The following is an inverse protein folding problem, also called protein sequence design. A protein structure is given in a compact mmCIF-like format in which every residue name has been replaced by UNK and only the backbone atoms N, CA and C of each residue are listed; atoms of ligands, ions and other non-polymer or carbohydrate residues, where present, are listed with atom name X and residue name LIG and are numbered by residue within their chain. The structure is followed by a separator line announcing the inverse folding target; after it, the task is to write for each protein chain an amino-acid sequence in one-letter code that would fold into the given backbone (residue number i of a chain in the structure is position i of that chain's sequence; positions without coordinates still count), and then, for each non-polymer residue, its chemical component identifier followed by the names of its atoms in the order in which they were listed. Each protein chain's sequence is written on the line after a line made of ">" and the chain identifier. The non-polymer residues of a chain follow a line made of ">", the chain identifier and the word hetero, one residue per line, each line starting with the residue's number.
data_IF_160587204383
#
_entry.id   IF_160587204383
#
_cell.length_a   1.000
_cell.length_b   1.000
_cell.length_c   1.000
_cell.angle_alpha   90.00
_cell.angle_beta   90.00
_cell.angle_gamma   90.00
#
_symmetry.space_group_name_H-M   'P 1'
#
loop_
_entity.id
_entity.type
_entity.pdbx_description
1 polymer ?
#
# COMPACT_ATOMS: atom_id res chain seq x y z
N UNK A 1 10.70 8.12 -0.67
CA UNK A 1 11.81 7.25 -0.34
C UNK A 1 12.49 6.89 -1.49
N UNK A 2 13.63 6.97 -1.91
CA UNK A 2 14.45 6.07 -2.47
C UNK A 2 15.34 4.89 -1.99
N UNK A 3 15.32 3.76 -3.22
CA UNK A 3 16.25 2.52 -2.71
C UNK A 3 17.36 2.29 -4.19
N UNK A 4 18.25 1.38 -3.70
CA UNK A 4 19.14 0.96 -4.60
C UNK A 4 18.28 -0.06 -5.64
N UNK A 5 17.20 -0.38 -5.55
CA UNK A 5 16.13 -0.69 -6.60
C UNK A 5 15.92 0.07 -7.69
N UNK A 6 15.20 1.23 -7.32
CA UNK A 6 15.11 2.17 -7.76
C UNK A 6 15.82 3.32 -8.64
N UNK A 7 17.48 3.67 -7.91
CA UNK A 7 18.32 4.64 -8.31
C UNK A 7 19.26 3.78 -7.97
N UNK A 8 20.37 4.01 -9.00
CA UNK A 8 22.08 4.08 -8.43
C UNK A 8 22.49 4.71 -7.17
N UNK A 9 22.12 5.94 -6.80
CA UNK A 9 22.56 6.86 -5.72
C UNK A 9 21.37 7.08 -4.91
N UNK A 10 20.11 6.72 -4.19
CA UNK A 10 19.71 6.59 -3.49
C UNK A 10 19.06 8.75 -2.58
N UNK A 11 20.83 8.36 -1.98
CA UNK A 11 20.80 9.92 -1.12
C UNK A 11 21.00 10.90 -2.05
N UNK A 12 21.71 10.88 -3.44
CA UNK A 12 21.70 11.91 -4.51
C UNK A 12 20.41 12.37 -4.93
N UNK A 13 19.66 11.39 -5.15
CA UNK A 13 18.23 11.42 -5.84
C UNK A 13 17.43 11.73 -4.50
N UNK A 14 17.54 11.38 -3.59
CA UNK A 14 16.81 12.17 -2.11
C UNK A 14 17.26 13.52 -2.15
N UNK A 15 18.12 14.02 -2.29
CA UNK A 15 19.10 15.18 -2.03
C UNK A 15 17.92 16.65 -3.06
N UNK A 16 18.64 15.99 -4.65
CA UNK A 16 17.52 16.59 -5.42
C UNK A 16 15.99 16.68 -5.31
N UNK A 17 15.87 15.64 -4.98
CA UNK A 17 14.08 15.56 -5.15
C UNK A 17 13.78 16.78 -4.19
N UNK A 18 14.39 16.92 -2.79
CA UNK A 18 14.20 17.92 -1.77
C UNK A 18 14.27 19.15 -2.16
N UNK A 19 15.23 19.72 -3.27
CA UNK A 19 15.11 20.85 -3.98
C UNK A 19 14.40 21.41 -4.78
N UNK A 20 13.35 20.64 -5.42
CA UNK A 20 12.24 20.05 -6.07
C UNK A 20 10.83 20.08 -5.83
N UNK A 21 10.97 20.43 -4.50
CA UNK A 21 9.70 19.87 -3.71
C UNK A 21 8.44 20.51 -4.23
N UNK A 22 7.36 20.55 -4.10
CA UNK A 22 6.14 21.94 -4.85
C UNK A 22 6.75 22.49 -2.82
N UNK A 23 5.55 23.26 -2.72
CA UNK A 23 5.28 24.24 -1.31
C UNK A 23 4.39 23.45 -0.44
N UNK A 24 4.08 23.13 0.35
CA UNK A 24 3.46 22.87 1.42
C UNK A 24 1.91 22.94 1.53
N UNK A 25 1.34 23.70 1.01
CA UNK A 25 0.16 23.36 0.32
C UNK A 25 -0.25 22.97 -0.83
N UNK A 26 0.47 23.02 -1.98
CA UNK A 26 0.66 22.37 -2.81
C UNK A 26 0.60 20.53 -2.44
N UNK A 27 1.62 20.58 -1.93
CA UNK A 27 2.05 19.01 -1.12
C UNK A 27 0.39 18.59 -0.33
N UNK A 28 -0.08 18.94 0.71
CA UNK A 28 -0.71 18.66 1.36
C UNK A 28 -2.72 18.39 0.43
N UNK A 29 -2.80 19.44 -0.87
CA UNK A 29 -3.52 19.08 -1.60
C UNK A 29 -3.29 17.99 -2.60
N UNK A 30 -2.11 17.29 -3.04
CA UNK A 30 -2.08 16.26 -3.83
C UNK A 30 -2.42 15.20 -2.67
N UNK A 31 -1.76 15.71 -1.67
CA UNK A 31 -2.12 14.09 -0.55
C UNK A 31 -3.54 14.17 -0.45
N UNK A 32 -4.26 15.13 0.31
CA UNK A 32 -5.90 15.07 -0.02
C UNK A 32 -6.34 14.45 -1.33
N UNK A 33 -6.26 14.97 -1.94
CA UNK A 33 -6.74 14.15 -3.70
C UNK A 33 -6.14 12.98 -3.40
N UNK A 34 -5.30 12.63 -3.36
CA UNK A 34 -4.68 10.92 -3.72
C UNK A 34 -5.33 9.82 -2.53
N UNK A 35 -5.71 10.74 -1.32
CA UNK A 35 -6.78 9.97 -0.19
C UNK A 35 -7.61 9.87 -0.32
N UNK A 36 -8.99 10.76 -1.50
CA UNK A 36 -9.96 10.89 -1.40
C UNK A 36 -10.36 9.87 -2.89
N UNK A 37 -9.43 9.84 -3.69
CA UNK A 37 -9.84 9.19 -4.97
C UNK A 37 -9.18 7.36 -4.07
N UNK A 38 -8.50 7.34 -3.33
CA UNK A 38 -8.46 6.18 -2.51
C UNK A 38 -9.93 5.35 -1.75
N UNK A 39 -10.26 6.61 -1.46
CA UNK A 39 -11.59 6.43 -0.46
C UNK A 39 -12.73 6.07 -1.15
N UNK A 40 -12.64 7.16 -2.17
CA UNK A 40 -14.12 6.51 -2.93
C UNK A 40 -14.30 5.87 -3.67
N UNK A 41 -13.45 4.85 -3.66
CA UNK A 41 -13.25 3.24 -4.12
C UNK A 41 -13.42 1.83 -2.97
N UNK A 42 -12.84 2.54 -1.70
CA UNK A 42 -12.92 1.52 -0.60
C UNK A 42 -13.13 2.11 0.12
N UNK A 43 -14.14 3.01 0.71
CA UNK A 43 -14.85 3.02 1.92
C UNK A 43 -16.08 1.91 1.49
N UNK A 44 -16.03 1.56 3.03
CA UNK A 44 -17.57 0.29 3.53
C UNK A 44 -18.45 1.21 4.83
N UNK A 45 -19.15 1.78 3.93
CA UNK A 45 -20.01 2.53 5.20
C UNK A 45 -21.18 1.42 5.66
N UNK A 46 -21.03 1.66 7.43
CA UNK A 46 -21.89 0.32 8.30
C UNK A 46 -22.46 1.44 9.00
N UNK A 47 -24.28 1.73 8.61
CA UNK A 47 -25.26 2.74 9.18
C UNK A 47 -25.63 1.91 10.74
N UNK A 48 -25.84 2.58 11.94
CA UNK A 48 -26.47 2.25 13.18
C UNK A 48 -25.17 1.81 14.08
N UNK A 49 -23.99 1.55 13.51
CA UNK A 49 -23.07 0.81 14.87
C UNK A 49 -21.42 1.93 14.01
N UNK A 50 -21.35 2.92 14.79
CA UNK A 50 -19.92 3.72 14.87
C UNK A 50 -18.75 3.27 15.17
N UNK A 51 -19.10 2.29 16.09
CA UNK A 51 -17.94 1.79 16.40
C UNK A 51 -17.48 0.27 15.40
N UNK A 52 -18.44 -0.18 14.94
CA UNK A 52 -18.12 -1.01 13.45
C UNK A 52 -17.70 -0.24 12.50
N UNK A 53 -18.18 0.97 12.49
CA UNK A 53 -17.74 1.87 10.91
C UNK A 53 -15.79 2.20 11.27
N UNK A 54 -16.03 2.55 12.69
CA UNK A 54 -14.94 2.76 12.65
C UNK A 54 -14.05 1.90 12.58
N UNK A 55 -13.57 0.79 13.16
CA UNK A 55 -13.11 -0.39 12.95
C UNK A 55 -12.68 -1.08 11.56
N UNK A 56 -13.69 -0.73 10.57
CA UNK A 56 -13.95 -1.02 9.40
C UNK A 56 -12.58 -0.13 8.86
N UNK A 57 -13.12 0.97 8.86
CA UNK A 57 -12.12 2.14 7.91
C UNK A 57 -10.72 2.15 8.63
N UNK A 58 -10.40 2.22 9.91
CA UNK A 58 -9.12 2.06 10.10
C UNK A 58 -8.82 0.91 10.10
N UNK A 59 -9.12 -0.76 9.47
CA UNK A 59 -9.19 -1.93 9.09
C UNK A 59 -8.23 -1.99 7.29
N UNK A 60 -9.14 -0.86 6.47
CA UNK A 60 -9.28 -0.65 5.02
C UNK A 60 -8.21 -0.05 5.33
N UNK A 61 -8.07 1.53 5.94
CA UNK A 61 -6.45 2.74 6.37
C UNK A 61 -5.33 1.57 6.14
N UNK A 62 -5.03 0.81 7.29
CA UNK A 62 -3.99 0.12 7.21
C UNK A 62 -3.68 -0.71 5.96
N UNK A 63 -4.60 -1.29 5.36
CA UNK A 63 -4.05 -2.21 3.97
C UNK A 63 -3.56 -1.39 2.84
N UNK A 64 -4.80 -0.24 2.31
CA UNK A 64 -4.29 1.01 1.91
C UNK A 64 -2.91 1.32 2.37
N UNK A 65 -2.37 1.39 3.16
CA UNK A 65 -0.76 2.80 3.46
C UNK A 65 0.06 1.35 3.39
N UNK A 66 -0.38 -0.12 3.48
CA UNK A 66 0.83 -1.09 3.43
C UNK A 66 0.88 -1.87 2.29
N UNK A 67 0.02 -1.27 0.82
CA UNK A 67 -0.39 -1.38 -0.67
C UNK A 67 0.68 -1.08 -1.32
N UNK A 68 1.63 -1.98 -1.99
CA UNK A 68 2.34 -1.51 -3.10
C UNK A 68 1.92 -0.83 -4.41
N UNK A 69 1.54 0.11 -3.82
CA UNK A 69 0.54 0.96 -5.02
C UNK A 69 1.62 0.93 -6.69
N UNK A 70 2.77 0.41 -6.88
CA UNK A 70 3.44 1.12 -7.93
C UNK A 70 4.61 -0.18 -8.24
N UNK A 71 4.55 -0.77 -7.10
CA UNK A 71 5.84 -1.73 -7.19
C UNK A 71 4.83 -3.69 -7.61
N UNK A 72 5.32 -3.90 -8.15
CA UNK A 72 4.71 -5.40 -8.68
C UNK A 72 5.76 -6.50 -8.35
N UNK A 73 6.94 -5.96 -7.76
CA UNK A 73 7.61 -7.32 -7.46
C UNK A 73 7.89 -7.20 -5.90
N UNK A 74 7.01 -6.76 -4.85
CA UNK A 74 6.51 -6.32 -3.47
C UNK A 74 5.27 -6.64 -3.35
N UNK A 75 4.88 -7.32 -2.14
CA UNK A 75 3.55 -7.61 -1.84
C UNK A 75 3.57 -7.24 -0.01
N UNK A 76 2.36 -7.28 0.54
CA UNK A 76 1.94 -6.85 2.11
C UNK A 76 2.36 -7.61 2.87
N UNK A 77 3.03 -7.85 3.79
CA UNK A 77 3.54 -8.64 4.99
C UNK A 77 2.68 -8.50 5.74
N UNK A 78 2.52 -9.57 6.48
CA UNK A 78 1.81 -10.17 7.57
C UNK A 78 1.35 -9.85 8.41
N UNK A 79 1.88 -8.71 8.74
CA UNK A 79 2.06 -7.53 10.11
C UNK A 79 1.59 -6.46 9.37
N UNK A 80 1.79 -6.23 7.90
CA UNK A 80 1.66 -4.72 7.21
C UNK A 80 2.80 -3.94 7.71
N UNK A 81 2.72 -2.81 8.31
CA UNK A 81 3.56 -1.92 8.40
C UNK A 81 3.35 -2.12 10.00
N UNK A 82 2.73 -2.50 10.56
CA UNK A 82 2.53 -2.13 12.46
C UNK A 82 3.12 -3.16 12.80
N UNK A 83 4.43 -3.77 12.94
CA UNK A 83 5.32 -4.12 13.64
C UNK A 83 6.44 -5.01 13.48
N UNK A 84 7.13 -5.49 14.00
CA UNK A 84 8.23 -6.07 13.29
C UNK A 84 7.84 -8.01 13.57
N UNK A 85 7.17 -8.30 14.06
CA UNK A 85 6.86 -9.54 13.78
C UNK A 85 6.45 -10.05 12.41
N UNK A 86 7.43 -11.59 12.64
CA UNK A 86 7.62 -12.40 10.73
C UNK A 86 8.62 -11.33 9.85
N UNK A 87 9.43 -10.13 10.16
CA UNK A 87 10.32 -9.40 10.12
C UNK A 87 10.15 -8.95 8.61
N UNK A 88 8.77 -8.74 8.11
CA UNK A 88 8.19 -8.08 6.56
C UNK A 88 8.58 -9.63 5.68
N UNK A 89 8.64 -10.78 6.49
CA UNK A 89 7.73 -11.99 5.50
C UNK A 89 6.72 -11.90 4.81
N UNK A 90 6.72 -12.15 3.58
CA UNK A 90 5.22 -12.67 3.10
C UNK A 90 4.70 -13.59 3.06
N UNK A 91 3.48 -14.31 3.45
CA UNK A 91 2.68 -15.42 3.74
C UNK A 91 1.34 -15.44 2.91
N UNK A 92 1.08 -16.60 2.66
CA UNK A 92 -0.21 -16.76 2.09
C UNK A 92 -1.80 -15.82 2.56
N UNK A 93 -1.37 -14.91 4.17
CA UNK A 93 -2.54 -13.96 4.42
C UNK A 93 -2.80 -13.31 3.17
N UNK A 94 -2.02 -12.44 2.86
CA UNK A 94 -2.26 -11.59 1.48
C UNK A 94 -2.88 -12.27 0.73
N UNK A 95 -2.73 -13.47 0.16
CA UNK A 95 -3.77 -13.91 -0.90
C UNK A 95 -4.98 -14.02 -0.42
N UNK A 96 -5.00 -14.63 1.15
CA UNK A 96 -6.64 -14.70 1.42
C UNK A 96 -7.68 -14.39 2.59
N UNK A 97 -6.50 -13.04 2.83
CA UNK A 97 -7.52 -12.02 3.50
C UNK A 97 -7.39 -10.83 3.53
N UNK A 98 -6.17 -10.32 2.39
CA UNK A 98 -5.89 -9.61 2.05
C UNK A 98 -6.75 -8.83 0.93
N UNK A 99 -6.03 -9.69 0.12
CA UNK A 99 -6.35 -9.41 -1.73
C UNK A 99 -7.74 -9.72 -2.29
N UNK A 100 -8.65 -9.94 -1.21
CA UNK A 100 -10.35 -9.79 -1.64
C UNK A 100 -11.27 -8.60 -1.27
N UNK A 101 -10.60 -7.73 -0.68
CA UNK A 101 -10.48 -6.30 -0.70
C UNK A 101 -10.18 -5.22 -1.91
N UNK A 102 -8.95 -5.52 -2.15
CA UNK A 102 -8.67 -5.28 -3.49
C UNK A 102 -9.19 -5.58 -4.56
N UNK A 103 -9.51 -6.97 -4.79
CA UNK A 103 -10.15 -7.31 -5.84
C UNK A 103 -11.69 -6.72 -6.26
N UNK A 104 -12.40 -5.93 -5.28
CA UNK A 104 -13.75 -5.44 -5.38
C UNK A 104 -13.44 -3.96 -5.15
N UNK A 105 -12.20 -3.03 -4.52
CA UNK A 105 -12.12 -2.22 -4.29
C UNK A 105 -11.58 -1.55 -5.08
N UNK A 106 -9.88 -2.33 -5.70
CA UNK A 106 -8.58 -1.29 -6.28
C UNK A 106 -7.92 -2.88 -6.77
N UNK A 107 -8.61 -2.92 -8.03
CA UNK A 107 -8.32 -4.12 -9.08
C UNK A 107 -6.79 -4.13 -9.72
N UNK A 108 -6.45 -2.92 -9.85
CA UNK A 108 -5.33 -2.58 -10.77
C UNK A 108 -4.05 -3.14 -9.08
N UNK A 109 -4.44 -2.95 -8.25
CA UNK A 109 -3.48 -3.15 -7.06
C UNK A 109 -3.55 -4.62 -6.75
N UNK A 110 -4.82 -5.13 -7.19
CA UNK A 110 -4.87 -6.70 -6.55
C UNK A 110 -4.02 -7.34 -8.11
N UNK A 111 -3.94 -6.89 -8.32
CA UNK A 111 -3.15 -7.50 -9.84
C UNK A 111 -1.57 -7.31 -9.60
N UNK A 112 -1.16 -6.39 -9.02
CA UNK A 112 0.47 -5.95 -8.68
C UNK A 112 0.68 -7.31 -7.62
N UNK A 113 -0.40 -7.09 -6.28
CA UNK A 113 -0.07 -8.46 -5.43
C UNK A 113 -0.16 -10.37 -5.98
N UNK A 114 -1.12 -10.29 -6.75
CA UNK A 114 -0.52 -11.62 -7.63
C UNK A 114 0.76 -11.78 -8.51
N UNK A 115 1.19 -10.11 -9.25
CA UNK A 115 2.26 -10.21 -9.58
C UNK A 115 3.63 -10.89 -9.12
N UNK A 116 3.52 -10.46 -7.48
CA UNK A 116 4.38 -10.62 -6.79
C UNK A 116 5.08 -12.29 -6.96
N UNK A 117 3.81 -13.08 -6.38
CA UNK A 117 3.62 -14.67 -6.57
C UNK A 117 4.17 -15.02 -8.10
N UNK A 118 4.40 -14.82 -9.17
CA UNK A 118 4.27 -14.76 -10.46
C UNK A 118 6.05 -14.70 -10.34
N UNK A 119 6.62 -13.40 -9.83
CA UNK A 119 8.20 -13.01 -10.36
C UNK A 119 8.83 -14.16 -9.03
N UNK A 120 8.11 -14.57 -8.04
CA UNK A 120 9.02 -14.81 -6.65
C UNK A 120 8.70 -16.89 -7.20
N UNK A 121 8.42 -16.61 -7.95
CA UNK A 121 7.79 -18.49 -8.59
C UNK A 121 9.09 -19.52 -8.45
N UNK A 122 10.26 -19.14 -9.05
CA UNK A 122 11.33 -20.01 -9.68
C UNK A 122 12.09 -19.70 -8.05
N UNK A 123 11.60 -19.17 -7.21
CA UNK A 123 12.74 -19.55 -5.45
C UNK A 123 11.78 -20.38 -5.00
N UNK A 124 9.97 -20.39 -5.14
CA UNK A 124 9.27 -21.55 -4.99
C UNK A 124 9.56 -22.87 -5.71
N UNK A 125 10.15 -22.88 -6.61
CA UNK A 125 10.79 -24.33 -6.78
C UNK A 125 12.27 -25.23 -6.98
#
# INVERSE_FOLDING_TARGET
>A
VYTSREVENPQSAARSKLTTLPSYPACWEQHKQAWEAAWDTSDILIEGDTQAQLAVRYSVFQLLIAAPWWDRQVSIPAKTLSGFGYRGHIFWDTEIFMLPLFIFTQPELARHLLSYRYHTLEGAR
#
